data_IF_353321790868
#
_entry.id   IF_353321790868
#
_cell.length_a   1.000
_cell.length_b   1.000
_cell.length_c   1.000
_cell.angle_alpha   90.00
_cell.angle_beta   90.00
_cell.angle_gamma   90.00
#
_symmetry.space_group_name_H-M   'P 1'
#
loop_
_entity.id
_entity.type
_entity.pdbx_description
1 polymer ?
#
# COMPACT_ATOMS: atom_id res chain seq x y z
N UNK A 1 -44.69 10.18 3.77
CA UNK A 1 -43.99 11.06 3.79
C UNK A 1 -42.57 10.49 4.55
N UNK A 2 -41.65 10.19 3.75
CA UNK A 2 -40.29 8.94 4.33
C UNK A 2 -39.29 10.25 4.89
N UNK A 3 -39.57 9.70 6.18
CA UNK A 3 -38.55 10.75 7.28
C UNK A 3 -37.22 10.80 6.77
N UNK A 4 -36.71 9.95 6.37
CA UNK A 4 -35.16 9.52 5.83
C UNK A 4 -34.21 10.71 5.04
N UNK A 5 -35.74 11.09 4.02
CA UNK A 5 -35.13 12.33 3.03
C UNK A 5 -34.86 13.75 4.18
N UNK A 6 -34.99 13.99 5.06
CA UNK A 6 -35.11 15.05 6.21
C UNK A 6 -33.28 15.10 6.25
N UNK A 7 -33.02 14.30 6.50
CA UNK A 7 -31.39 14.36 7.01
C UNK A 7 -30.49 14.06 6.45
N UNK A 8 -30.86 14.16 4.83
CA UNK A 8 -30.38 14.04 4.07
C UNK A 8 -30.05 15.71 3.31
N UNK A 9 -30.98 16.46 3.69
CA UNK A 9 -31.13 17.72 2.65
C UNK A 9 -30.04 18.80 2.70
N UNK A 10 -29.09 18.91 3.69
CA UNK A 10 -27.61 19.38 3.10
C UNK A 10 -26.63 18.62 3.93
N UNK A 11 -25.32 19.26 2.92
CA UNK A 11 -24.11 18.41 3.01
C UNK A 11 -23.78 18.79 4.72
N UNK A 12 -23.80 19.80 5.87
CA UNK A 12 -24.13 20.00 7.04
C UNK A 12 -24.86 19.55 7.55
N UNK A 13 -26.21 18.89 7.72
CA UNK A 13 -26.67 17.77 8.16
C UNK A 13 -26.34 16.15 8.04
N UNK A 14 -25.98 15.86 6.42
CA UNK A 14 -25.45 14.62 6.47
C UNK A 14 -24.16 14.53 6.75
N UNK A 15 -23.32 15.59 7.11
CA UNK A 15 -21.89 15.24 8.34
C UNK A 15 -22.44 15.07 9.59
N UNK A 16 -23.14 15.68 9.99
CA UNK A 16 -23.96 15.49 11.34
C UNK A 16 -24.30 14.17 11.87
N UNK A 17 -25.01 13.28 10.64
CA UNK A 17 -25.38 12.06 10.67
C UNK A 17 -25.09 11.04 10.65
N UNK A 18 -23.55 11.45 9.75
CA UNK A 18 -22.45 10.21 9.46
C UNK A 18 -21.93 9.47 10.39
N UNK A 19 -22.29 8.34 10.60
CA UNK A 19 -21.66 7.02 11.50
C UNK A 19 -20.47 6.56 11.32
N UNK A 20 -20.22 6.73 10.12
CA UNK A 20 -18.63 6.09 9.87
C UNK A 20 -17.70 7.56 8.97
N UNK A 21 -16.61 7.47 10.02
CA UNK A 21 -14.90 8.41 8.69
C UNK A 21 -14.66 7.19 8.61
N UNK A 22 -13.19 7.94 7.39
CA UNK A 22 -11.93 7.52 6.76
C UNK A 22 -11.12 8.66 6.90
N UNK A 23 -9.99 7.78 7.51
CA UNK A 23 -9.00 8.50 7.31
C UNK A 23 -7.67 7.88 7.01
N UNK A 24 -6.57 8.87 6.55
CA UNK A 24 -5.30 8.11 6.05
C UNK A 24 -5.05 7.15 7.45
N UNK A 25 -5.53 6.80 8.74
CA UNK A 25 -4.85 5.67 9.42
C UNK A 25 -5.55 4.57 9.47
N UNK A 26 -7.00 4.49 8.50
CA UNK A 26 -7.37 3.55 8.14
C UNK A 26 -6.57 2.37 7.19
N UNK A 27 -5.91 3.57 6.62
CA UNK A 27 -5.39 2.31 4.82
C UNK A 27 -3.73 1.98 5.43
N UNK A 28 -3.93 0.89 4.42
CA UNK A 28 -2.88 -0.06 4.21
C UNK A 28 -2.48 0.06 2.85
N UNK A 29 -1.25 0.73 2.35
CA UNK A 29 -0.74 1.21 1.33
C UNK A 29 0.03 -0.12 0.58
N UNK A 30 -0.33 -0.98 -0.48
CA UNK A 30 0.60 -2.07 -1.02
C UNK A 30 1.68 -1.16 -1.93
N UNK A 31 2.90 -1.99 -1.99
CA UNK A 31 3.87 -1.76 -2.92
C UNK A 31 4.58 -2.54 -3.44
N UNK A 32 5.39 -2.39 -4.82
CA UNK A 32 5.40 -3.77 -5.41
C UNK A 32 7.35 -3.04 -5.29
N UNK A 33 7.91 -4.09 -5.22
CA UNK A 33 9.46 -3.88 -4.82
C UNK A 33 10.25 -5.07 -5.99
N UNK A 34 10.53 -4.79 -7.06
CA UNK A 34 11.59 -5.84 -7.82
C UNK A 34 13.21 -6.05 -7.47
N UNK A 35 13.48 -7.00 -7.69
CA UNK A 35 14.39 -7.65 -6.96
C UNK A 35 15.75 -7.00 -8.04
N UNK A 36 15.32 -6.95 -9.77
CA UNK A 36 16.11 -6.31 -10.53
C UNK A 36 16.60 -4.65 -10.66
N UNK A 37 15.53 -4.17 -9.62
CA UNK A 37 15.82 -2.60 -9.52
C UNK A 37 14.75 -1.98 -10.40
N UNK A 38 14.06 -2.43 -11.43
CA UNK A 38 13.44 -2.22 -12.85
C UNK A 38 12.08 -0.95 -12.69
N UNK A 39 12.42 0.18 -12.52
CA UNK A 39 10.98 1.03 -12.42
C UNK A 39 10.24 0.87 -13.41
N UNK A 40 9.37 -0.16 -13.74
CA UNK A 40 8.62 -0.06 -14.53
C UNK A 40 6.76 -0.02 -14.33
N UNK A 41 5.99 0.29 -15.35
CA UNK A 41 4.55 0.83 -14.52
C UNK A 41 4.15 -1.19 -14.84
N UNK A 42 2.97 -1.09 -13.80
CA UNK A 42 2.68 -2.49 -13.66
C UNK A 42 1.37 -2.68 -14.89
N UNK A 43 1.48 -3.23 -15.96
CA UNK A 43 0.17 -3.06 -16.86
C UNK A 43 -1.25 -3.65 -16.89
N UNK A 44 -1.29 -4.46 -15.44
CA UNK A 44 -2.97 -4.40 -15.14
C UNK A 44 -3.29 -3.72 -14.06
N UNK A 45 -2.43 -2.63 -13.74
CA UNK A 45 -2.90 -1.58 -12.31
C UNK A 45 -2.46 -0.32 -13.05
N UNK A 46 -3.22 0.39 -13.63
CA UNK A 46 -3.00 1.96 -14.30
C UNK A 46 -2.36 2.57 -12.72
N UNK A 47 -1.19 3.25 -12.98
CA UNK A 47 -0.49 4.38 -12.22
C UNK A 47 -0.18 3.84 -10.57
N UNK A 48 -0.26 1.83 -10.68
CA UNK A 48 1.34 1.65 -10.33
C UNK A 48 2.34 0.94 -10.78
N UNK A 49 3.41 1.15 -10.15
CA UNK A 49 4.83 0.94 -10.83
C UNK A 49 5.34 0.00 -10.02
N UNK A 50 6.69 -1.29 -10.50
CA UNK A 50 7.31 -1.58 -9.93
C UNK A 50 8.48 -0.37 -9.05
N UNK A 51 8.97 -0.78 -8.40
CA UNK A 51 10.07 0.01 -7.11
C UNK A 51 11.18 -0.79 -7.48
N UNK A 52 12.79 0.69 -7.20
CA UNK A 52 13.44 -0.26 -6.81
C UNK A 52 13.18 -0.24 -5.32
N UNK A 53 14.59 -0.98 -4.57
CA UNK A 53 14.53 -0.85 -3.66
C UNK A 53 14.95 0.64 -2.44
N UNK A 54 15.48 1.51 -3.21
CA UNK A 54 15.52 2.65 -2.48
C UNK A 54 14.46 3.45 -2.50
N UNK A 55 13.54 3.33 -3.56
CA UNK A 55 12.59 4.10 -4.00
C UNK A 55 10.77 3.45 -2.91
N UNK A 56 11.50 2.33 -2.74
CA UNK A 56 9.93 1.82 -1.77
C UNK A 56 10.50 2.66 -0.27
N UNK A 57 11.81 3.22 0.03
CA UNK A 57 12.00 3.81 1.54
C UNK A 57 11.31 5.60 1.16
N UNK A 58 11.59 5.65 -0.05
CA UNK A 58 10.92 7.34 -0.30
C UNK A 58 9.25 7.48 -0.15
N UNK A 59 8.74 5.95 -0.77
CA UNK A 59 7.35 5.58 -0.85
C UNK A 59 6.52 5.41 0.62
N UNK A 60 7.69 4.61 0.97
CA UNK A 60 7.15 4.58 2.80
C UNK A 60 7.32 5.71 3.57
N UNK A 61 7.66 7.01 3.57
CA UNK A 61 7.89 8.33 3.70
C UNK A 61 6.97 8.97 3.52
N UNK A 62 6.30 9.02 2.18
CA UNK A 62 5.37 9.89 1.25
C UNK A 62 4.08 9.29 2.30
N UNK A 63 4.00 7.90 2.26
CA UNK A 63 2.70 7.19 3.36
C UNK A 63 2.18 7.77 4.41
N UNK A 64 3.71 8.29 5.10
CA UNK A 64 3.56 8.90 6.76
C UNK A 64 3.30 10.13 6.61
N UNK A 65 3.62 11.05 5.55
CA UNK A 65 3.23 12.29 5.21
C UNK A 65 1.75 12.74 4.98
N UNK A 66 0.98 11.19 4.61
CA UNK A 66 -0.71 10.71 4.49
C UNK A 66 -0.83 10.83 5.29
N UNK A 67 -0.77 10.24 6.77
CA UNK A 67 -1.02 9.92 8.11
C UNK A 67 -1.34 8.13 7.45
N UNK A 68 -0.23 7.36 6.98
CA UNK A 68 -0.64 6.06 6.59
C UNK A 68 -0.10 4.87 7.37
N UNK A 69 -0.25 4.34 8.60
CA UNK A 69 0.67 3.81 9.33
C UNK A 69 1.36 2.52 8.86
N UNK A 70 0.59 1.95 8.03
CA UNK A 70 0.96 0.64 7.30
C UNK A 70 1.31 0.33 5.60
N UNK A 71 2.49 -0.42 5.44
CA UNK A 71 2.47 -0.83 4.53
C UNK A 71 2.67 -2.33 3.99
N UNK A 72 2.06 -2.78 2.99
CA UNK A 72 1.87 -3.71 2.43
C UNK A 72 2.69 -4.49 1.17
N UNK A 73 4.01 -4.72 1.60
CA UNK A 73 5.30 -5.59 0.64
C UNK A 73 4.86 -6.37 -0.31
N UNK A 74 4.69 -6.15 -1.65
CA UNK A 74 5.25 -7.30 -2.51
C UNK A 74 6.59 -7.98 -3.30
N UNK A 75 7.32 -8.29 -3.06
CA UNK A 75 8.39 -8.78 -3.74
C UNK A 75 8.51 -9.62 -5.01
N UNK A 76 8.60 -9.19 -5.95
CA UNK A 76 9.07 -9.88 -7.18
C UNK A 76 10.43 -10.28 -7.52
N UNK A 77 10.68 -11.46 -7.39
CA UNK A 77 11.84 -12.03 -7.31
C UNK A 77 12.43 -12.36 -8.90
N UNK A 78 13.66 -12.41 -8.70
CA UNK A 78 14.10 -12.41 -10.50
C UNK A 78 14.16 -14.13 -10.55
N UNK A 79 14.47 -15.40 -10.09
CA UNK A 79 14.74 -16.34 -10.14
C UNK A 79 13.16 -17.02 -9.17
N UNK A 80 12.32 -18.14 -9.78
CA UNK A 80 11.43 -18.25 -8.81
C UNK A 80 11.40 -20.10 -9.41
N UNK A 81 11.08 -20.87 -8.10
CA UNK A 81 10.69 -22.23 -7.90
C UNK A 81 9.80 -22.71 -7.45
N UNK A 82 9.08 -24.05 -8.13
CA UNK A 82 8.14 -24.43 -8.39
C UNK A 82 7.16 -24.47 -7.10
N UNK A 83 8.05 -24.93 -6.02
CA UNK A 83 7.97 -25.07 -4.60
C UNK A 83 7.79 -23.79 -3.55
N UNK A 84 8.46 -22.90 -4.08
CA UNK A 84 8.36 -21.49 -3.31
C UNK A 84 9.34 -21.46 -2.14
N UNK A 85 10.04 -22.42 -1.96
CA UNK A 85 11.18 -22.39 -0.91
C UNK A 85 12.26 -21.25 -1.30
N UNK A 86 12.16 -21.05 -1.94
CA UNK A 86 13.05 -19.57 -2.04
C UNK A 86 12.72 -18.31 -0.89
N UNK A 87 11.31 -17.72 -1.04
CA UNK A 87 11.08 -17.23 0.05
C UNK A 87 11.05 -17.22 1.39
N UNK A 88 11.68 -18.57 1.69
CA UNK A 88 12.26 -19.16 3.30
C UNK A 88 13.42 -18.93 3.55
N UNK A 89 14.59 -18.33 2.41
CA UNK A 89 16.05 -18.32 2.87
C UNK A 89 15.77 -17.04 3.60
N UNK A 90 17.15 -17.47 4.66
CA UNK A 90 17.23 -16.48 4.92
C UNK A 90 17.88 -15.13 4.23
N UNK A 91 18.76 -15.07 2.86
CA UNK A 91 19.30 -14.37 2.05
C UNK A 91 17.91 -13.59 1.42
N UNK A 92 16.80 -14.59 1.33
CA UNK A 92 16.00 -14.04 0.21
C UNK A 92 15.73 -12.51 0.36
N UNK A 93 14.92 -11.83 -0.82
CA UNK A 93 14.73 -10.55 -0.93
C UNK A 93 13.94 -10.05 -0.26
N UNK A 94 12.46 -10.30 0.68
CA UNK A 94 12.09 -9.92 1.55
C UNK A 94 12.29 -9.90 2.81
N UNK A 95 13.55 -10.57 3.07
CA UNK A 95 13.89 -10.11 4.57
C UNK A 95 14.88 -8.91 4.57
N UNK A 96 15.53 -8.87 3.00
CA UNK A 96 16.61 -7.37 2.60
C UNK A 96 15.36 -6.31 2.23
N UNK A 97 14.74 -6.43 1.73
CA UNK A 97 13.67 -5.65 1.97
C UNK A 97 12.65 -4.57 3.34
N UNK A 98 12.67 -5.44 4.28
CA UNK A 98 12.05 -5.30 5.36
C UNK A 98 13.22 -4.62 6.95
N UNK A 99 14.49 -5.39 6.14
CA UNK A 99 15.84 -4.89 6.91
C UNK A 99 16.08 -3.38 6.72
N UNK A 100 15.61 -3.00 5.57
CA UNK A 100 15.92 -1.51 5.13
C UNK A 100 14.73 -0.63 5.29
N UNK A 101 13.93 -0.77 5.15
CA UNK A 101 12.26 -0.43 5.41
C UNK A 101 11.79 -0.21 6.88
N UNK A 102 12.89 -0.94 7.55
CA UNK A 102 12.71 -0.64 9.05
C UNK A 102 13.72 0.08 9.61
N UNK A 103 14.64 0.61 8.70
CA UNK A 103 15.88 1.52 9.68
C UNK A 103 15.11 2.96 9.71
#
# INVERSE_FOLDING_TARGET
MDLTTRIKKSKQMIRMVRPQELTGSDLIYPIFVREDGKKLEIPSIKSQRYLSLDDAVDVCNEALEFDIPAVMVFGALKNKNDDGSISLNKDAFHPKIFKMLKK
#
